data_IF_466018826421
#
_entry.id   IF_466018826421
#
_cell.length_a   1.000
_cell.length_b   1.000
_cell.length_c   1.000
_cell.angle_alpha   90.00
_cell.angle_beta   90.00
_cell.angle_gamma   90.00
#
_symmetry.space_group_name_H-M   'P 1'
#
loop_
_entity.id
_entity.type
_entity.pdbx_description
1 polymer ?
#
# COMPACT_ATOMS: atom_id res chain seq x y z
N UNK A 1 19.56 6.80 -5.36
CA UNK A 1 19.87 5.60 -4.46
C UNK A 1 18.50 4.70 -4.80
N UNK A 2 18.71 3.55 -4.74
CA UNK A 2 17.98 2.51 -5.22
C UNK A 2 16.85 2.37 -4.72
N UNK A 3 15.37 2.14 -5.17
CA UNK A 3 13.95 2.55 -4.55
C UNK A 3 13.87 1.38 -3.24
N UNK A 4 14.95 0.29 -3.10
CA UNK A 4 14.77 -0.70 -2.38
C UNK A 4 15.59 -0.44 -1.14
N UNK A 5 17.12 0.65 -1.55
CA UNK A 5 17.58 1.04 -0.44
C UNK A 5 17.49 2.35 0.70
N UNK A 6 16.45 2.41 1.19
CA UNK A 6 15.80 3.32 2.20
C UNK A 6 16.37 2.93 3.19
N UNK A 7 16.82 4.01 3.57
CA UNK A 7 17.74 4.46 5.02
C UNK A 7 16.99 3.96 6.04
N UNK A 8 17.05 3.39 6.78
CA UNK A 8 16.19 2.96 8.35
C UNK A 8 16.67 3.09 9.63
N UNK A 9 18.05 3.44 9.18
CA UNK A 9 18.44 3.73 10.44
C UNK A 9 18.34 5.00 11.15
N UNK A 10 17.92 6.25 10.39
CA UNK A 10 17.57 7.37 10.41
C UNK A 10 16.10 7.36 10.23
N UNK A 11 15.41 8.43 11.94
CA UNK A 11 14.33 8.95 11.66
C UNK A 11 13.09 9.44 10.57
N UNK A 12 14.19 10.26 9.83
CA UNK A 12 13.54 10.74 8.53
C UNK A 12 13.71 9.87 7.47
N UNK A 13 14.64 8.94 7.55
CA UNK A 13 14.38 7.27 6.70
C UNK A 13 13.24 6.76 6.96
N UNK A 14 13.22 6.81 8.09
CA UNK A 14 12.28 5.75 8.45
C UNK A 14 10.86 5.98 8.34
N UNK A 15 10.66 7.03 8.48
CA UNK A 15 9.45 8.66 8.30
C UNK A 15 8.69 8.83 6.84
N UNK A 16 10.01 8.82 5.68
CA UNK A 16 10.05 8.71 4.77
C UNK A 16 9.84 7.85 3.75
N UNK A 17 10.03 6.66 4.57
CA UNK A 17 9.80 5.11 4.08
C UNK A 17 8.06 4.96 4.08
N UNK A 18 7.81 5.00 5.65
CA UNK A 18 6.72 5.24 6.07
C UNK A 18 5.27 6.02 5.02
N UNK A 19 5.58 7.19 4.86
CA UNK A 19 4.85 8.03 4.12
C UNK A 19 4.73 7.89 2.82
N UNK A 20 6.13 7.11 1.87
CA UNK A 20 6.19 6.80 0.42
C UNK A 20 4.72 5.53 0.77
N UNK A 21 4.81 4.81 1.48
CA UNK A 21 4.21 2.97 1.39
C UNK A 21 2.72 3.97 1.44
N UNK A 22 2.52 4.81 2.55
CA UNK A 22 0.91 5.10 2.66
C UNK A 22 0.76 6.25 1.62
N UNK A 23 1.14 7.07 0.48
CA UNK A 23 1.03 7.37 -0.44
C UNK A 23 0.57 6.43 -1.75
N UNK A 24 1.49 5.11 -1.65
CA UNK A 24 1.11 4.09 -2.60
C UNK A 24 -0.56 3.08 -2.28
N UNK A 25 -0.71 3.16 -0.46
CA UNK A 25 -1.88 2.69 -0.54
C UNK A 25 -3.09 3.42 -1.25
N UNK A 26 -2.87 4.96 -1.38
CA UNK A 26 -3.99 6.14 -1.38
C UNK A 26 -3.52 5.83 -2.56
N UNK A 27 -2.80 5.40 -3.91
CA UNK A 27 -2.76 5.46 -5.29
C UNK A 27 -3.63 3.95 -5.40
N UNK A 28 -3.30 3.09 -5.06
CA UNK A 28 -3.71 1.74 -4.56
C UNK A 28 -5.33 2.39 -4.67
N UNK A 29 -5.98 2.19 -3.47
CA UNK A 29 -7.23 2.89 -3.11
C UNK A 29 -8.22 3.54 -4.38
N UNK A 30 -7.27 4.96 -4.95
CA UNK A 30 -8.41 5.46 -6.47
C UNK A 30 -8.03 4.58 -7.53
N UNK A 31 -7.25 3.36 -7.36
CA UNK A 31 -7.22 2.72 -8.79
C UNK A 31 -8.10 1.76 -8.55
N UNK A 32 -8.46 1.09 -7.39
CA UNK A 32 -9.84 0.32 -7.01
C UNK A 32 -10.99 1.27 -6.87
N UNK A 33 -10.93 2.81 -6.93
CA UNK A 33 -12.76 3.76 -7.40
C UNK A 33 -12.57 3.74 -8.91
N UNK A 34 -11.46 3.87 -9.59
CA UNK A 34 -11.11 3.65 -11.04
C UNK A 34 -12.00 1.91 -11.38
N UNK A 35 -11.55 1.07 -11.00
CA UNK A 35 -11.79 0.18 -11.07
C UNK A 35 -13.25 -0.35 -10.88
N UNK A 36 -14.17 -0.06 -9.84
CA UNK A 36 -15.10 0.25 -9.53
C UNK A 36 -15.94 0.72 -10.35
N UNK A 37 -15.42 1.97 -10.92
CA UNK A 37 -16.35 2.78 -12.30
C UNK A 37 -16.39 1.74 -13.65
N UNK A 38 -14.93 1.14 -13.53
CA UNK A 38 -15.08 0.15 -15.01
C UNK A 38 -15.82 -1.11 -14.99
N UNK A 39 -15.94 -1.56 -14.20
CA UNK A 39 -16.90 -2.79 -13.39
C UNK A 39 -18.56 -2.04 -13.38
N UNK A 40 -19.12 -1.43 -13.11
CA UNK A 40 -20.37 -0.82 -13.08
C UNK A 40 -20.57 -0.57 -14.89
N UNK A 41 -19.71 0.16 -15.40
CA UNK A 41 -20.07 0.43 -16.72
C UNK A 41 -19.74 -0.44 -18.25
N UNK A 42 -18.84 -1.49 -17.59
CA UNK A 42 -18.80 -2.89 -17.96
C UNK A 42 -19.94 -3.84 -17.93
N UNK A 43 -20.75 -3.91 -16.69
CA UNK A 43 -21.36 -5.30 -16.10
C UNK A 43 -22.79 -5.36 -17.14
N UNK A 44 -22.99 -6.31 -17.44
CA UNK A 44 -23.89 -6.58 -18.20
C UNK A 44 -24.91 -7.81 -17.41
N UNK A 45 -25.05 -8.71 -16.36
CA UNK A 45 -25.52 -9.71 -15.47
C UNK A 45 -26.74 -9.06 -14.61
N UNK A 46 -26.65 -10.29 -14.29
CA UNK A 46 -27.92 -9.55 -13.15
C UNK A 46 -27.25 -8.92 -11.90
N UNK A 47 -28.45 -8.21 -11.01
CA UNK A 47 -28.05 -6.91 -10.38
C UNK A 47 -27.31 -7.08 -9.24
N UNK A 48 -27.62 -8.49 -8.55
CA UNK A 48 -27.46 -8.94 -7.22
C UNK A 48 -25.52 -9.79 -7.39
N UNK A 49 -25.01 -9.59 -8.15
CA UNK A 49 -23.66 -10.33 -9.08
C UNK A 49 -22.52 -8.43 -8.98
N UNK A 50 -23.80 -7.45 -9.32
CA UNK A 50 -22.86 -6.44 -9.55
C UNK A 50 -22.78 -5.97 -8.07
N UNK A 51 -23.82 -5.94 -6.86
CA UNK A 51 -23.65 -5.49 -5.62
C UNK A 51 -22.80 -6.24 -5.07
N UNK A 52 -22.72 -7.71 -5.46
CA UNK A 52 -21.63 -8.47 -4.35
C UNK A 52 -19.88 -8.08 -5.08
N UNK A 53 -19.93 -7.77 -6.32
CA UNK A 53 -18.41 -6.94 -6.93
C UNK A 53 -18.42 -5.59 -6.40
N UNK A 54 -19.03 -4.88 -6.22
CA UNK A 54 -19.15 -3.31 -5.92
C UNK A 54 -18.80 -3.29 -4.34
N UNK A 55 -19.02 -4.14 -3.48
CA UNK A 55 -19.08 -4.58 -1.83
C UNK A 55 -17.21 -4.93 -1.58
N UNK A 56 -17.45 -6.07 -2.74
CA UNK A 56 -16.25 -6.44 -2.56
C UNK A 56 -14.28 -5.06 -2.69
N UNK A 57 -15.12 -4.42 -3.94
CA UNK A 57 -13.95 -3.53 -4.48
C UNK A 57 -14.32 -2.51 -3.49
N UNK A 58 -15.28 -2.32 -2.75
CA UNK A 58 -15.56 -0.96 -1.46
C UNK A 58 -14.41 -1.17 -0.92
N UNK A 59 -14.57 -2.68 -0.04
CA UNK A 59 -14.01 -3.20 0.89
C UNK A 59 -12.45 -2.83 1.01
N UNK A 60 -11.93 -3.30 -0.27
CA UNK A 60 -10.48 -3.05 -0.41
C UNK A 60 -10.23 -1.90 -0.84
N UNK A 61 -10.82 -0.95 -0.89
CA UNK A 61 -10.61 1.21 -1.22
C UNK A 61 -10.72 1.46 0.16
N UNK A 62 -11.38 0.65 1.32
CA UNK A 62 -11.43 1.02 2.47
C UNK A 62 -10.01 0.65 3.46
N UNK A 63 -10.06 -0.60 3.28
CA UNK A 63 -8.59 -1.06 4.00
C UNK A 63 -7.37 -0.48 3.63
N UNK A 64 -7.23 -0.12 2.10
CA UNK A 64 -6.13 0.62 1.02
C UNK A 64 -6.05 2.11 1.96
N UNK A 65 -7.55 2.69 1.96
CA UNK A 65 -7.72 4.22 2.28
C UNK A 65 -6.83 4.18 4.61
N UNK A 66 -7.21 3.07 4.78
CA UNK A 66 -7.11 3.22 6.22
C UNK A 66 -5.50 2.84 6.48
N UNK A 67 -4.89 1.98 5.55
CA UNK A 67 -4.10 1.54 5.96
C UNK A 67 -2.90 2.99 5.33
N UNK A 68 -3.20 3.99 4.04
CA UNK A 68 -2.52 5.16 3.82
C UNK A 68 -2.35 6.09 5.09
N UNK A 69 -3.36 6.28 5.73
CA UNK A 69 -3.36 7.13 6.92
C UNK A 69 -2.59 6.44 7.93
N UNK A 70 -2.50 4.97 8.17
CA UNK A 70 -1.88 4.52 9.47
C UNK A 70 -0.65 4.82 9.57
N UNK A 71 0.30 4.37 7.59
CA UNK A 71 1.31 4.25 7.85
C UNK A 71 1.93 5.66 7.70
N UNK A 72 1.15 6.63 7.22
CA UNK A 72 1.78 7.87 7.27
C UNK A 72 2.09 8.45 9.16
N UNK A 73 0.68 7.90 9.59
CA UNK A 73 1.59 8.15 11.13
C UNK A 73 2.30 7.03 12.18
N UNK A 74 3.09 6.60 11.27
CA UNK A 74 3.96 5.46 11.38
C UNK A 74 3.83 4.53 12.53
N UNK A 75 2.38 4.31 12.66
CA UNK A 75 1.72 3.12 13.13
C UNK A 75 0.93 2.34 12.13
N UNK A 76 1.13 2.45 10.95
CA UNK A 76 0.48 1.16 10.11
C UNK A 76 1.22 0.07 9.68
N UNK A 77 2.39 -0.65 10.49
CA UNK A 77 2.49 -2.23 10.32
C UNK A 77 1.21 -3.43 9.82
N UNK A 78 0.15 -3.45 10.59
CA UNK A 78 -0.93 -4.05 10.74
C UNK A 78 -1.36 -4.06 9.37
N UNK A 79 -1.88 -2.39 9.41
CA UNK A 79 -2.70 -2.21 8.02
C UNK A 79 -1.98 -2.23 6.77
N UNK A 80 -0.93 -2.08 6.86
CA UNK A 80 0.01 -2.03 5.45
C UNK A 80 0.82 -3.21 5.11
N UNK A 81 0.40 -4.11 6.01
CA UNK A 81 0.65 -5.75 6.66
C UNK A 81 -0.76 -6.19 5.22
N UNK A 82 -1.54 -5.98 5.75
CA UNK A 82 -2.94 -5.95 5.26
C UNK A 82 -3.46 -5.71 3.99
N UNK A 83 -2.94 -4.51 3.86
CA UNK A 83 -2.87 -3.84 2.39
C UNK A 83 -1.87 -4.39 1.16
N UNK A 84 -0.78 -4.77 1.85
CA UNK A 84 0.23 -5.59 0.91
C UNK A 84 -0.75 -6.70 0.17
N UNK A 85 -0.86 -7.59 1.66
CA UNK A 85 -1.25 -9.12 1.38
C UNK A 85 -2.24 -8.80 0.41
N UNK A 86 -3.69 -8.20 0.59
CA UNK A 86 -4.46 -8.04 -0.38
C UNK A 86 -4.08 -7.34 -1.69
N UNK A 87 -2.85 -6.60 -1.92
CA UNK A 87 -2.36 -6.65 -3.08
C UNK A 87 -1.72 -7.97 -4.07
N UNK A 88 -1.44 -8.59 -3.13
CA UNK A 88 -0.60 -9.94 -3.85
C UNK A 88 -1.33 -10.55 -4.40
N UNK A 89 -2.84 -10.86 -3.36
CA UNK A 89 -3.43 -11.59 -3.31
C UNK A 89 -4.55 -11.30 -5.42
N UNK A 90 -4.54 -9.79 -5.32
CA UNK A 90 -5.38 -9.21 -6.66
C UNK A 90 -3.91 -9.51 -7.52
N UNK A 91 -3.03 -9.65 -7.35
CA UNK A 91 -1.96 -10.14 -8.49
C UNK A 91 -2.05 -11.47 -9.08
N UNK A 92 -2.02 -12.39 -7.63
CA UNK A 92 -2.58 -13.80 -8.02
C UNK A 92 -3.68 -14.08 -8.76
N UNK A 93 -4.89 -13.62 -8.47
CA UNK A 93 -5.49 -13.77 -9.60
C UNK A 93 -6.12 -13.03 -10.54
N UNK A 94 -5.13 -12.15 -10.79
CA UNK A 94 -5.23 -11.34 -12.56
C UNK A 94 -4.40 -12.38 -13.27
N UNK A 95 -2.97 -12.82 -12.31
CA UNK A 95 -2.18 -14.01 -13.04
C UNK A 95 -3.45 -15.22 -13.31
N UNK A 96 -4.05 -15.63 -12.68
CA UNK A 96 -4.65 -16.60 -12.88
C UNK A 96 -5.66 -17.03 -13.90
N UNK A 97 -6.72 -15.27 -13.92
CA UNK A 97 -7.76 -15.57 -14.51
C UNK A 97 -7.07 -14.43 -15.97
N UNK A 98 -6.19 -14.49 -16.50
CA UNK A 98 -5.34 -14.04 -17.43
C UNK A 98 -5.92 -12.51 -17.67
N UNK A 99 -6.81 -11.85 -16.88
CA UNK A 99 -7.13 -10.36 -16.89
C UNK A 99 -6.16 -9.72 -16.64
N UNK A 100 -6.26 -8.19 -17.27
CA UNK A 100 -5.35 -7.14 -17.06
C UNK A 100 -3.93 -7.00 -16.59
N UNK A 101 -3.43 -7.73 -17.43
CA UNK A 101 -2.05 -7.80 -17.32
C UNK A 101 -1.12 -6.41 -17.15
N UNK A 102 -1.46 -5.64 -18.03
CA UNK A 102 -0.72 -4.81 -18.01
C UNK A 102 -0.62 -3.82 -16.37
N UNK A 103 -1.92 -3.87 -15.68
CA UNK A 103 -2.09 -3.66 -14.28
C UNK A 103 -1.50 -4.41 -13.29
N UNK A 104 -0.36 -5.11 -13.45
CA UNK A 104 0.27 -6.30 -12.77
C UNK A 104 1.79 -5.70 -12.34
N UNK A 105 1.94 -4.86 -13.57
CA UNK A 105 3.61 -3.89 -13.34
C UNK A 105 3.12 -2.82 -12.26
N UNK A 106 2.20 -2.05 -12.68
CA UNK A 106 1.63 -0.85 -11.50
C UNK A 106 1.48 -1.79 -10.31
N UNK A 107 0.48 -2.38 -9.67
CA UNK A 107 0.33 -3.48 -8.79
C UNK A 107 2.12 -3.92 -8.15
N UNK A 108 3.14 -4.18 -9.03
CA UNK A 108 4.44 -4.73 -8.40
C UNK A 108 5.15 -3.17 -8.32
N UNK A 109 4.90 -2.29 -8.75
CA UNK A 109 5.60 -1.13 -8.32
C UNK A 109 4.80 -0.62 -6.81
N UNK A 110 3.57 -0.65 -6.82
CA UNK A 110 2.91 -0.54 -5.40
C UNK A 110 3.46 -0.82 -4.27
N UNK A 111 3.37 -2.18 -4.52
CA UNK A 111 3.93 -3.72 -3.43
C UNK A 111 5.00 -3.02 -3.29
N UNK A 112 6.10 -2.73 -4.03
CA UNK A 112 7.62 -2.80 -3.31
C UNK A 112 6.93 -1.43 -2.80
N UNK A 113 6.58 -0.39 -2.80
CA UNK A 113 6.50 1.24 -1.71
C UNK A 113 5.90 0.75 -0.64
N UNK A 114 4.74 -0.15 -0.85
CA UNK A 114 4.22 -0.67 0.44
C UNK A 114 4.99 -1.50 1.08
N UNK A 115 5.71 -2.16 0.72
CA UNK A 115 6.58 -2.87 1.80
C UNK A 115 7.62 -2.65 2.77
N UNK A 116 8.24 -1.36 1.95
CA UNK A 116 9.17 -0.09 2.15
C UNK A 116 8.80 0.52 3.16
N UNK A 117 7.27 1.01 2.85
CA UNK A 117 6.71 1.58 4.27
C UNK A 117 6.02 1.30 5.67
N UNK A 118 5.70 -0.15 5.12
CA UNK A 118 5.77 -1.24 6.55
C UNK A 118 6.96 -1.68 7.11
N UNK A 119 8.21 -1.60 6.43
CA UNK A 119 9.21 -1.52 6.91
C UNK A 119 10.03 -0.33 7.97
N UNK A 120 9.70 0.69 7.30
CA UNK A 120 9.68 2.06 7.36
C UNK A 120 8.84 2.12 8.85
N UNK A 121 7.37 1.97 9.18
CA UNK A 121 6.78 1.39 10.12
C UNK A 121 6.89 0.64 11.23
N UNK A 122 7.56 -0.38 11.08
CA UNK A 122 8.64 -1.19 11.80
C UNK A 122 9.84 -0.94 12.46
N UNK A 123 10.38 0.09 11.77
CA UNK A 123 11.59 0.69 12.53
C UNK A 123 10.86 1.51 13.23
N UNK A 124 10.33 2.78 13.26
CA UNK A 124 9.77 3.38 14.21
C UNK A 124 9.18 3.09 14.98
N UNK A 125 7.94 1.98 15.39
CA UNK A 125 7.48 1.10 16.07
C UNK A 125 8.67 0.83 16.93
N UNK A 126 9.93 0.08 16.37
CA UNK A 126 10.96 -0.58 17.51
C UNK A 126 12.06 0.52 18.52
N UNK A 127 12.04 1.40 18.00
CA UNK A 127 12.86 2.75 18.65
C UNK A 127 14.13 2.54 17.91
N UNK A 128 15.05 1.19 17.65
CA UNK A 128 15.99 1.09 17.36
C UNK A 128 16.87 2.35 15.65
N UNK A 129 16.79 3.65 16.14
CA UNK A 129 16.90 4.58 15.42
C UNK A 129 18.47 5.11 15.97
N UNK A 130 19.24 5.22 15.45
CA UNK A 130 20.41 6.08 15.77
C UNK A 130 20.35 7.17 15.92
N UNK A 131 20.40 7.60 17.22
CA UNK A 131 19.59 8.88 17.82
C UNK A 131 20.96 9.66 18.47
N UNK A 132 21.67 8.67 18.66
CA UNK A 132 23.47 9.17 18.95
C UNK A 132 23.63 10.20 18.06
N UNK A 133 23.73 9.53 16.56
CA UNK A 133 24.40 10.37 15.51
C UNK A 133 24.12 11.98 15.14
N UNK A 134 22.61 12.16 15.14
CA UNK A 134 22.03 13.12 15.14
C UNK A 134 22.40 14.11 16.32
N UNK A 135 22.55 13.62 17.87
CA UNK A 135 22.93 14.68 18.47
C UNK A 135 24.59 14.95 18.39
N UNK A 136 25.40 14.20 17.42
CA UNK A 136 26.28 14.75 17.62
C UNK A 136 27.21 15.66 16.71
N UNK A 137 25.57 16.43 15.61
CA UNK A 137 25.82 17.43 14.78
C UNK A 137 25.43 18.74 15.58
N UNK A 138 24.77 18.83 16.76
CA UNK A 138 24.67 20.27 17.64
C UNK A 138 25.66 20.23 18.84
N UNK A 139 26.58 18.88 18.98
CA UNK A 139 27.64 19.48 20.12
C UNK A 139 28.94 19.64 19.24
#
# INVERSE_FOLDING_TARGET
>A
MAFWNTDLTTQDGAEGAAQNGGFACFIAAGLTVVGMAMLVAMYNGPVEGLVGGIAGVASETVVFTVAGFRLRAGKGVIWGGVAALLLIIEMVMKLVTMTGIAGIVINFVLLAFMINGVRGALALRRGDLDVEEVAKVFD
#
